data_IF_681418908730
#
_entry.id   IF_681418908730
#
_cell.length_a   1.000
_cell.length_b   1.000
_cell.length_c   1.000
_cell.angle_alpha   90.00
_cell.angle_beta   90.00
_cell.angle_gamma   90.00
#
_symmetry.space_group_name_H-M   'P 1'
#
loop_
_entity.id
_entity.type
_entity.pdbx_description
1 polymer ?
#
# COMPACT_ATOMS: atom_id res chain seq x y z
N UNK A 1 8.24 -30.25 65.24
CA UNK A 1 8.98 -29.11 64.72
C UNK A 1 8.71 -29.01 63.13
N UNK A 2 8.14 -27.51 62.92
CA UNK A 2 8.40 -26.53 61.92
C UNK A 2 7.58 -27.45 60.16
N UNK A 3 6.86 -26.68 59.28
CA UNK A 3 6.13 -25.28 59.68
C UNK A 3 5.57 -25.75 58.06
N UNK A 4 3.61 -25.41 58.06
CA UNK A 4 2.95 -24.31 57.29
C UNK A 4 3.27 -24.44 55.53
N UNK A 5 2.75 -24.31 54.29
CA UNK A 5 1.66 -23.49 54.81
C UNK A 5 0.72 -24.44 53.84
N UNK A 6 -0.78 -23.78 54.04
CA UNK A 6 -2.01 -23.86 53.33
C UNK A 6 -2.18 -22.62 52.47
N UNK A 7 -2.81 -22.34 51.45
CA UNK A 7 -3.73 -21.81 50.63
C UNK A 7 -3.74 -21.28 49.54
N UNK A 8 -4.18 -21.79 48.63
CA UNK A 8 -5.21 -21.15 47.07
C UNK A 8 -5.85 -19.78 47.39
N UNK A 9 -6.75 -19.38 46.59
CA UNK A 9 -6.72 -18.08 45.97
C UNK A 9 -7.48 -17.53 46.74
N UNK A 10 -7.87 -16.20 46.07
CA UNK A 10 -9.47 -15.79 45.13
C UNK A 10 -9.89 -14.27 45.91
N UNK A 11 -9.95 -13.62 44.83
CA UNK A 11 -10.68 -11.82 45.01
C UNK A 11 -11.46 -11.40 46.48
N UNK A 12 -10.73 -9.93 45.81
CA UNK A 12 -12.05 -8.64 46.22
C UNK A 12 -11.07 -7.55 45.89
N UNK A 13 -11.55 -7.02 45.32
CA UNK A 13 -12.46 -5.53 44.67
C UNK A 13 -12.12 -4.41 45.36
N UNK A 14 -12.51 -3.40 44.39
CA UNK A 14 -12.63 -2.30 44.50
C UNK A 14 -12.15 -1.33 45.39
N UNK A 15 -11.66 0.52 45.39
CA UNK A 15 -11.85 0.98 44.15
C UNK A 15 -10.66 2.11 44.42
N UNK A 16 -9.97 3.08 43.95
CA UNK A 16 -9.72 4.47 43.81
C UNK A 16 -9.96 4.95 42.44
N UNK A 17 -10.83 5.91 41.48
CA UNK A 17 -10.38 6.47 40.07
C UNK A 17 -9.91 7.97 41.07
N UNK A 18 -8.59 8.45 39.93
CA UNK A 18 -8.09 9.36 40.00
C UNK A 18 -7.87 9.54 38.47
N UNK A 19 -8.98 10.04 37.62
CA UNK A 19 -8.32 10.48 36.45
C UNK A 19 -6.93 11.93 36.28
N UNK A 20 -6.26 11.46 35.90
CA UNK A 20 -4.95 12.44 35.40
C UNK A 20 -5.11 11.94 33.88
N UNK A 21 -6.02 13.29 33.09
CA UNK A 21 -5.82 13.11 31.74
C UNK A 21 -4.42 13.72 31.35
N UNK A 22 -3.11 12.68 31.65
CA UNK A 22 -1.97 12.91 30.39
C UNK A 22 -1.96 12.78 29.06
N UNK A 23 -2.66 13.81 28.37
CA UNK A 23 -2.06 13.65 27.01
C UNK A 23 -1.10 14.52 27.30
N UNK A 24 -0.06 13.06 26.89
CA UNK A 24 1.16 13.19 26.68
C UNK A 24 1.03 12.46 25.62
N UNK A 25 2.07 13.16 24.65
CA UNK A 25 2.16 12.60 22.90
C UNK A 25 3.01 11.51 23.08
N UNK A 26 2.30 10.57 22.93
CA UNK A 26 2.82 9.16 22.59
C UNK A 26 2.92 9.19 21.31
N UNK A 27 4.09 9.80 20.53
CA UNK A 27 4.19 9.32 19.21
C UNK A 27 3.90 8.07 18.66
N UNK A 28 3.31 7.74 17.62
CA UNK A 28 2.99 6.68 17.21
C UNK A 28 4.00 5.28 16.81
N UNK A 29 5.06 5.28 17.54
CA UNK A 29 6.07 4.32 17.87
C UNK A 29 6.06 3.13 18.21
N UNK A 30 4.78 2.56 18.16
CA UNK A 30 4.34 1.37 17.90
C UNK A 30 4.25 0.17 16.49
N UNK A 31 4.12 1.33 15.42
CA UNK A 31 3.18 0.50 14.29
C UNK A 31 4.52 -0.08 13.70
N UNK A 32 6.00 0.04 14.06
CA UNK A 32 6.85 -0.24 13.13
C UNK A 32 7.37 -1.70 13.68
N UNK A 33 6.95 -2.49 14.17
CA UNK A 33 7.38 -3.76 14.55
C UNK A 33 6.34 -4.60 14.30
N UNK A 34 5.74 -4.89 12.86
CA UNK A 34 5.57 -6.06 12.52
C UNK A 34 5.18 -5.70 10.72
N UNK A 35 6.02 -5.76 10.19
CA UNK A 35 6.42 -6.83 8.54
C UNK A 35 7.51 -7.45 8.76
N UNK A 36 7.68 -8.07 8.24
CA UNK A 36 9.17 -8.81 8.34
C UNK A 36 9.35 -8.51 6.01
N UNK A 37 9.29 -7.09 5.88
CA UNK A 37 9.02 -6.82 4.45
C UNK A 37 10.69 -7.20 3.73
N UNK A 38 10.97 -8.16 3.26
CA UNK A 38 12.00 -8.78 2.04
C UNK A 38 11.43 -9.62 1.44
N UNK A 39 10.30 -9.33 0.23
CA UNK A 39 10.13 -10.08 -0.41
C UNK A 39 9.59 -9.30 -1.93
N UNK A 40 10.74 -9.57 -3.22
CA UNK A 40 9.98 -8.44 -4.36
C UNK A 40 9.10 -8.41 -4.74
N UNK A 41 8.35 -9.40 -4.64
CA UNK A 41 6.65 -9.70 -4.06
C UNK A 41 5.81 -10.64 -3.55
N UNK A 42 5.53 -10.10 -2.88
CA UNK A 42 5.09 -10.91 -1.06
C UNK A 42 3.65 -9.57 -0.50
N UNK A 43 2.81 -10.39 0.20
CA UNK A 43 2.13 -11.27 0.03
C UNK A 43 0.56 -10.41 -0.69
N UNK A 44 -0.23 -11.22 -2.00
CA UNK A 44 -1.54 -11.13 -2.17
C UNK A 44 -2.16 -12.38 -1.61
N UNK A 45 -2.40 -12.37 -0.66
CA UNK A 45 -3.17 -13.54 -0.52
C UNK A 45 -4.58 -13.72 -0.76
N UNK A 46 -5.19 -12.44 -1.33
CA UNK A 46 -6.66 -12.02 -1.24
C UNK A 46 -6.62 -12.41 -2.86
N UNK A 47 -5.38 -12.68 -3.57
CA UNK A 47 -5.72 -12.89 -5.52
C UNK A 47 -5.74 -11.74 -5.67
N UNK A 48 -6.14 -10.12 -4.93
CA UNK A 48 -6.60 -9.21 -5.69
C UNK A 48 -5.76 -8.63 -7.39
N UNK A 49 -4.46 -9.02 -7.04
CA UNK A 49 -3.47 -8.17 -7.76
C UNK A 49 -2.78 -6.96 -7.01
N UNK A 50 -3.21 -6.91 -6.05
CA UNK A 50 -2.29 -6.19 -5.20
C UNK A 50 -1.98 -6.38 -4.03
N UNK A 51 -0.99 -5.70 -3.14
CA UNK A 51 -0.06 -6.35 -1.64
C UNK A 51 -0.79 -6.44 -1.00
N UNK A 52 -1.45 -7.04 -0.19
CA UNK A 52 -2.34 -6.90 1.50
C UNK A 52 -1.53 -5.75 2.22
N UNK A 53 -0.14 -5.43 2.17
CA UNK A 53 -0.18 -4.49 3.13
C UNK A 53 -0.43 -2.95 2.35
N UNK A 54 -0.47 -3.09 0.62
CA UNK A 54 -0.56 -1.42 0.49
C UNK A 54 -2.11 -1.68 -0.19
N UNK A 55 -3.22 -2.24 -0.42
CA UNK A 55 -4.71 -2.37 -0.38
C UNK A 55 -4.96 -1.91 1.35
N UNK A 56 -4.05 -2.49 2.31
CA UNK A 56 -4.37 -2.04 3.70
C UNK A 56 -4.17 -0.84 3.98
N UNK A 57 -3.01 -0.51 3.70
CA UNK A 57 -2.37 1.13 3.06
C UNK A 57 -3.75 2.28 2.73
N UNK A 58 -3.70 1.63 1.72
CA UNK A 58 -5.12 1.81 1.03
C UNK A 58 -6.17 2.52 1.51
N UNK A 59 -6.63 1.23 2.22
CA UNK A 59 -7.86 1.39 3.17
C UNK A 59 -8.14 1.92 4.36
N UNK A 60 -6.67 2.55 4.82
CA UNK A 60 -6.16 3.17 6.16
C UNK A 60 -6.54 4.78 5.55
N UNK A 61 -5.98 4.97 4.28
CA UNK A 61 -6.45 6.44 3.93
C UNK A 61 -7.65 6.96 3.64
N UNK A 62 -8.50 5.90 2.74
CA UNK A 62 -9.73 5.77 2.42
C UNK A 62 -10.76 5.07 2.35
N UNK A 63 -10.72 5.15 3.53
CA UNK A 63 -11.85 3.75 4.09
C UNK A 63 -13.31 3.15 3.39
N UNK A 64 -13.64 4.38 2.98
CA UNK A 64 -15.03 3.98 1.70
C UNK A 64 -14.43 3.25 0.53
N UNK A 65 -14.76 1.62 0.00
CA UNK A 65 -14.45 1.31 -0.77
C UNK A 65 -14.67 2.25 -2.35
N UNK A 66 -16.10 2.56 -2.33
CA UNK A 66 -16.47 3.55 -3.70
C UNK A 66 -15.83 4.80 -3.77
N UNK A 67 -15.15 5.37 -2.33
CA UNK A 67 -14.19 6.29 -2.47
C UNK A 67 -12.88 6.45 -4.19
N UNK A 68 -13.43 7.24 -5.02
CA UNK A 68 -12.70 7.63 -6.40
C UNK A 68 -11.35 7.73 -6.15
N UNK A 69 -10.87 8.23 -5.08
CA UNK A 69 -9.32 8.16 -4.89
C UNK A 69 -8.73 6.61 -4.39
N UNK A 70 -9.60 5.90 -3.45
CA UNK A 70 -9.42 4.35 -3.51
C UNK A 70 -9.20 3.49 -4.64
N UNK A 71 -10.60 3.67 -5.55
CA UNK A 71 -10.55 2.65 -7.00
C UNK A 71 -9.27 3.53 -7.48
N UNK A 72 -8.72 4.63 -7.41
CA UNK A 72 -7.69 5.34 -8.33
C UNK A 72 -6.47 4.78 -7.79
N UNK A 73 -5.69 4.73 -6.67
CA UNK A 73 -5.18 4.19 -5.86
C UNK A 73 -5.04 2.80 -6.22
N UNK A 74 -6.15 1.93 -6.07
CA UNK A 74 -6.31 -0.10 -6.03
C UNK A 74 -5.47 -0.09 -7.39
N UNK A 75 -6.06 0.76 -8.60
CA UNK A 75 -5.81 0.35 -10.04
C UNK A 75 -4.52 0.97 -10.27
N UNK A 76 -3.71 1.97 -9.81
CA UNK A 76 -2.44 2.42 -9.96
C UNK A 76 -1.30 1.27 -9.39
N UNK A 77 -1.84 0.75 -7.79
CA UNK A 77 -1.62 -0.25 -6.86
C UNK A 77 -1.31 -1.72 -8.21
N UNK A 78 -2.40 -2.28 -8.37
CA UNK A 78 -2.53 -3.32 -9.43
C UNK A 78 -1.41 -3.04 -10.89
N UNK A 79 -1.51 -2.46 -11.44
CA UNK A 79 -0.40 -1.71 -12.41
C UNK A 79 0.85 -2.33 -12.27
N UNK A 80 1.52 -1.71 -10.93
CA UNK A 80 3.15 -1.60 -10.31
C UNK A 80 3.24 -3.03 -9.99
N UNK A 81 2.15 -3.85 -9.18
CA UNK A 81 2.50 -4.67 -9.37
C UNK A 81 2.83 -5.89 -9.72
N UNK A 82 1.69 -5.83 -11.44
CA UNK A 82 2.04 -6.46 -12.30
C UNK A 82 3.38 -5.85 -12.88
N UNK A 83 3.91 -4.70 -12.59
CA UNK A 83 4.89 -4.86 -13.46
C UNK A 83 6.06 -5.46 -12.69
N UNK A 84 6.59 -5.04 -11.06
CA UNK A 84 7.30 -5.80 -10.50
C UNK A 84 7.38 -7.44 -10.30
N UNK A 85 5.81 -7.95 -10.59
CA UNK A 85 6.40 -9.13 -11.41
C UNK A 85 6.79 -9.35 -12.49
N UNK A 86 6.18 -8.45 -13.73
CA UNK A 86 7.10 -8.51 -15.06
C UNK A 86 8.19 -8.51 -15.13
N UNK A 87 8.91 -7.80 -13.91
CA UNK A 87 10.28 -7.38 -14.11
C UNK A 87 11.12 -8.77 -13.30
N UNK A 88 10.43 -8.83 -12.38
CA UNK A 88 10.86 -9.99 -11.30
C UNK A 88 11.13 -11.59 -12.00
N UNK A 89 10.19 -11.82 -13.20
CA UNK A 89 9.73 -13.23 -13.94
C UNK A 89 10.38 -12.62 -15.05
N UNK A 90 11.43 -11.71 -15.29
CA UNK A 90 12.28 -11.03 -16.81
C UNK A 90 11.12 -11.29 -17.98
N UNK A 91 9.57 -11.31 -18.07
CA UNK A 91 8.71 -11.73 -18.89
C UNK A 91 8.55 -10.68 -19.93
N UNK A 92 8.48 -11.21 -20.87
CA UNK A 92 8.41 -9.10 -21.88
C UNK A 92 6.98 -9.09 -21.84
N UNK A 93 6.19 -10.34 -22.02
CA UNK A 93 4.70 -9.92 -22.15
C UNK A 93 4.12 -9.46 -20.96
N UNK A 94 4.57 -9.87 -19.73
CA UNK A 94 4.11 -9.51 -18.60
C UNK A 94 4.47 -7.49 -18.69
N UNK A 95 5.54 -7.31 -18.81
CA UNK A 95 6.04 -6.01 -19.22
C UNK A 95 5.29 -5.48 -19.70
N UNK A 96 5.26 -5.65 -21.08
CA UNK A 96 4.10 -4.61 -21.70
C UNK A 96 2.63 -4.94 -21.36
N UNK A 97 2.05 -5.74 -20.78
CA UNK A 97 0.89 -5.66 -20.21
C UNK A 97 0.80 -4.90 -18.97
N UNK A 98 2.08 -4.42 -17.96
CA UNK A 98 1.97 -4.32 -16.96
C UNK A 98 2.06 -2.31 -17.33
N UNK A 99 2.94 -2.30 -18.77
CA UNK A 99 2.85 -0.78 -19.29
C UNK A 99 1.28 -0.22 -19.71
N UNK A 100 0.80 -1.21 -20.25
CA UNK A 100 -0.92 -0.59 -20.41
C UNK A 100 -1.39 -0.83 -19.86
N UNK A 101 -1.46 -1.80 -18.33
CA UNK A 101 -2.59 -1.39 -17.46
C UNK A 101 -2.31 -0.15 -16.47
N UNK A 102 -0.49 0.39 -16.52
CA UNK A 102 -0.38 1.58 -16.09
C UNK A 102 -0.47 2.54 -16.57
N UNK A 103 -0.34 2.79 -18.03
CA UNK A 103 -0.96 3.90 -18.44
C UNK A 103 -2.27 4.08 -18.79
N UNK A 104 -3.12 3.13 -18.67
CA UNK A 104 -4.46 3.06 -18.77
C UNK A 104 -5.17 4.01 -17.26
N UNK A 105 -4.64 3.12 -16.13
CA UNK A 105 -4.57 4.15 -14.90
C UNK A 105 -4.59 5.16 -15.13
N UNK A 106 -3.13 5.91 -15.17
CA UNK A 106 -2.90 7.12 -15.33
C UNK A 106 -3.78 7.77 -16.32
N UNK A 107 -4.19 7.81 -17.42
CA UNK A 107 -5.31 8.30 -18.22
C UNK A 107 -6.36 8.50 -17.41
N UNK A 108 -6.63 7.45 -16.43
CA UNK A 108 -7.90 7.70 -16.09
C UNK A 108 -7.78 8.41 -14.42
N UNK A 109 -6.75 8.39 -13.68
CA UNK A 109 -6.17 9.28 -12.71
C UNK A 109 -5.96 10.58 -13.46
N UNK A 110 -5.44 11.27 -14.75
CA UNK A 110 -5.16 12.12 -15.25
C UNK A 110 -7.03 12.89 -16.02
N UNK A 111 -7.94 12.22 -16.29
CA UNK A 111 -9.24 12.41 -16.95
C UNK A 111 -10.62 12.93 -15.73
N UNK A 112 -10.19 12.06 -14.21
CA UNK A 112 -11.33 12.56 -13.30
C UNK A 112 -10.69 13.51 -11.93
N UNK A 113 -9.48 13.40 -12.11
CA UNK A 113 -8.72 13.94 -10.84
C UNK A 113 -8.37 15.64 -11.55
N UNK A 114 -7.95 16.55 -10.30
CA UNK A 114 -7.35 17.83 -10.44
C UNK A 114 -6.07 17.52 -10.95
N UNK A 115 -5.20 18.03 -11.04
CA UNK A 115 -3.58 17.85 -11.33
C UNK A 115 -2.92 17.85 -9.82
N UNK A 116 -3.45 18.94 -8.81
CA UNK A 116 -3.02 18.03 -7.39
C UNK A 116 -3.48 17.08 -6.84
N UNK A 117 -4.44 16.88 -6.91
CA UNK A 117 -5.15 15.40 -6.65
C UNK A 117 -4.44 14.20 -7.44
N UNK A 118 -4.02 14.20 -8.75
CA UNK A 118 -3.42 12.98 -9.19
C UNK A 118 -2.20 12.83 -8.76
N UNK A 119 -1.40 14.02 -8.27
CA UNK A 119 -0.31 14.12 -7.48
C UNK A 119 0.12 13.40 -6.55
N UNK A 120 -1.19 13.78 -6.08
CA UNK A 120 -1.08 13.02 -4.56
C UNK A 120 -1.43 11.53 -4.72
N UNK A 121 -1.95 10.91 -5.30
CA UNK A 121 -2.53 10.06 -5.83
C UNK A 121 -1.25 9.25 -6.28
N UNK A 122 -0.40 9.84 -7.43
CA UNK A 122 0.39 9.15 -7.79
C UNK A 122 1.97 9.19 -6.83
N UNK A 123 2.20 9.97 -6.19
CA UNK A 123 3.53 9.81 -5.18
C UNK A 123 2.71 9.02 -3.77
N UNK A 124 1.56 9.19 -3.42
CA UNK A 124 1.38 7.89 -2.42
C UNK A 124 1.30 6.67 -2.42
N UNK A 125 0.65 6.15 -3.78
CA UNK A 125 1.01 4.87 -4.33
C UNK A 125 2.53 4.87 -4.46
N UNK A 126 2.96 5.66 -5.05
CA UNK A 126 4.41 5.03 -5.61
C UNK A 126 5.29 4.65 -4.16
N UNK A 127 5.54 5.90 -3.52
CA UNK A 127 5.45 5.58 -1.94
C UNK A 127 5.75 4.11 -1.32
N UNK A 128 4.15 3.50 -1.23
CA UNK A 128 3.65 2.53 -0.86
C UNK A 128 4.27 1.35 -1.42
N UNK A 129 4.13 1.52 -3.09
CA UNK A 129 4.62 0.33 -3.71
C UNK A 129 6.35 -0.13 -3.61
N UNK A 130 6.98 0.94 -3.72
CA UNK A 130 8.16 1.51 -3.82
C UNK A 130 9.63 1.36 -2.31
N UNK A 131 8.72 0.64 -1.26
CA UNK A 131 9.14 0.80 0.23
C UNK A 131 10.48 0.43 0.24
N UNK A 132 11.07 -0.30 -0.01
CA UNK A 132 12.39 -1.03 -0.29
C UNK A 132 12.78 -0.17 -1.59
N UNK A 133 14.76 -0.57 -1.51
CA UNK A 133 15.52 -0.02 -2.66
C UNK A 133 15.00 -0.77 -4.33
N UNK A 134 14.65 -1.93 -3.75
CA UNK A 134 14.74 -2.85 -4.67
C UNK A 134 13.42 -2.73 -5.32
N UNK A 135 12.52 -2.29 -4.45
CA UNK A 135 10.73 -2.42 -5.36
C UNK A 135 10.66 -1.24 -6.23
N UNK A 136 11.33 0.25 -5.52
CA UNK A 136 11.74 1.68 -5.96
C UNK A 136 12.66 1.67 -7.12
N UNK A 137 13.44 0.33 -7.68
CA UNK A 137 13.85 0.06 -9.13
C UNK A 137 12.51 -0.40 -10.35
N UNK A 138 11.80 -0.97 -9.84
CA UNK A 138 10.47 -2.04 -10.65
C UNK A 138 9.74 -0.46 -10.79
N UNK A 139 9.55 0.17 -9.84
CA UNK A 139 8.50 1.66 -9.97
C UNK A 139 9.09 2.31 -10.99
N UNK A 140 10.49 2.60 -10.81
CA UNK A 140 11.04 3.25 -11.98
C UNK A 140 11.28 2.70 -12.89
N UNK A 141 11.42 1.28 -13.18
CA UNK A 141 11.77 1.27 -14.66
C UNK A 141 10.22 0.76 -15.03
N UNK A 142 9.47 0.46 -14.51
CA UNK A 142 7.88 0.94 -15.21
C UNK A 142 7.51 2.22 -15.72
N UNK A 143 7.79 2.98 -14.86
CA UNK A 143 7.19 4.80 -15.53
C UNK A 143 8.57 4.88 -16.06
N UNK A 144 9.67 4.65 -16.67
CA UNK A 144 10.70 4.71 -17.52
C UNK A 144 10.19 4.37 -18.76
N UNK A 145 9.67 2.99 -18.63
CA UNK A 145 9.39 2.15 -20.17
C UNK A 145 7.63 2.84 -20.79
N UNK A 146 6.70 3.05 -19.73
CA UNK A 146 5.87 3.88 -20.31
C UNK A 146 5.74 5.50 -20.36
N UNK A 147 6.95 5.82 -19.86
CA UNK A 147 7.36 7.17 -20.66
C UNK A 147 7.86 7.26 -22.17
N UNK A 148 8.39 6.66 -22.22
CA UNK A 148 9.15 6.05 -23.93
C UNK A 148 8.14 5.42 -24.64
N UNK A 149 6.81 4.85 -24.42
CA UNK A 149 5.76 4.70 -25.15
C UNK A 149 5.09 5.94 -25.38
N UNK A 150 4.69 6.60 -24.31
CA UNK A 150 4.22 8.12 -24.44
C UNK A 150 4.91 8.99 -25.00
N UNK A 151 6.09 9.25 -25.47
CA UNK A 151 6.60 10.14 -25.84
C UNK A 151 6.99 9.74 -28.11
N UNK A 152 6.75 8.55 -27.53
CA UNK A 152 6.46 7.54 -29.21
C UNK A 152 5.48 8.04 -29.93
N UNK A 153 4.35 7.67 -29.09
CA UNK A 153 3.06 7.76 -29.48
C UNK A 153 1.95 8.71 -28.50
N UNK A 154 1.72 9.62 -28.54
CA UNK A 154 1.12 10.41 -27.71
C UNK A 154 -0.21 9.87 -27.72
N UNK A 155 -0.94 9.91 -26.73
CA UNK A 155 -2.86 9.63 -26.66
C UNK A 155 -2.62 8.19 -26.56
N UNK A 156 -1.68 7.04 -26.90
CA UNK A 156 -1.78 5.75 -26.46
C UNK A 156 -2.75 5.29 -25.78
N UNK A 157 -3.22 5.78 -24.60
CA UNK A 157 -3.68 5.51 -23.65
C UNK A 157 -5.33 6.83 -22.97
N UNK A 158 -6.18 5.93 -22.96
CA UNK A 158 -7.21 6.33 -22.95
C UNK A 158 -8.32 5.94 -21.63
N UNK A 159 -8.68 6.24 -20.79
CA UNK A 159 -9.51 5.82 -19.74
C UNK A 159 -10.96 5.38 -20.41
N UNK A 160 -11.09 4.41 -20.53
CA UNK A 160 -12.21 3.65 -20.83
C UNK A 160 -14.19 3.87 -20.47
N UNK A 161 -13.42 4.33 -18.97
CA UNK A 161 -15.19 4.85 -18.59
C UNK A 161 -14.76 6.25 -18.23
#
# INVERSE_FOLDING_TARGET
MIGFIIRHPILSTAAAVIIALNFTDAPLSHAFEKANVSEVMGLDANASGLRDDVESWIQGLYPEAAHPIRVAAEQLGKAYQLGMLAFHENSPALKNNAIQAYGIAQACVGKHFSPEAAAKINAGIEKAMGNTSERAQYVVALKAQHARVVNSNPGTYSCPY
#
